data_IF_597159485115
#
_entry.id   IF_597159485115
#
_cell.length_a   1.000
_cell.length_b   1.000
_cell.length_c   1.000
_cell.angle_alpha   90.00
_cell.angle_beta   90.00
_cell.angle_gamma   90.00
#
_symmetry.space_group_name_H-M   'P 1'
#
loop_
_entity.id
_entity.type
_entity.pdbx_description
1 polymer ?
#
# COMPACT_ATOMS: atom_id res chain seq x y z
N UNK A 1 -3.06 3.41 22.86
CA UNK A 1 -2.23 2.46 23.38
C UNK A 1 -1.17 2.73 22.71
N UNK A 2 -0.18 1.36 23.61
CA UNK A 2 1.38 1.70 23.46
C UNK A 2 1.77 0.36 23.69
N UNK A 3 2.43 -0.96 23.11
CA UNK A 3 2.37 -2.01 23.26
C UNK A 3 4.12 -2.38 22.76
N UNK A 4 5.09 -1.69 22.42
CA UNK A 4 6.25 -1.41 22.48
C UNK A 4 7.37 -2.66 22.97
N UNK A 5 6.63 -3.13 24.27
CA UNK A 5 7.40 -3.68 25.54
C UNK A 5 7.39 -5.77 25.42
N UNK A 6 5.99 -5.56 24.38
CA UNK A 6 5.48 -6.94 24.06
C UNK A 6 6.43 -7.86 23.61
N UNK A 7 6.77 -8.68 23.61
CA UNK A 7 7.23 -9.95 23.25
C UNK A 7 7.13 -10.42 21.60
N UNK A 8 5.44 -10.52 21.33
CA UNK A 8 5.29 -11.18 20.65
C UNK A 8 4.12 -9.58 19.66
N UNK A 9 3.88 -10.07 18.38
CA UNK A 9 2.82 -9.31 17.86
C UNK A 9 1.12 -9.03 18.43
N UNK A 10 0.53 -7.74 18.15
CA UNK A 10 -0.12 -7.70 18.88
C UNK A 10 -1.32 -6.80 17.47
N UNK A 11 -2.68 -7.47 17.55
CA UNK A 11 -3.85 -7.03 16.39
C UNK A 11 -4.90 -6.59 17.24
N UNK A 12 -4.66 -5.19 16.95
CA UNK A 12 -5.40 -4.31 17.83
C UNK A 12 -6.59 -3.61 16.83
N UNK A 13 -7.79 -3.54 17.08
CA UNK A 13 -8.63 -3.03 16.09
C UNK A 13 -9.83 -2.10 17.20
N UNK A 14 -9.58 -0.62 16.64
CA UNK A 14 -10.34 0.35 17.33
C UNK A 14 -11.56 0.52 16.99
N UNK A 15 -11.66 0.87 16.07
CA UNK A 15 -13.30 0.33 15.41
C UNK A 15 -14.23 -0.76 15.77
N UNK A 16 -13.58 -1.88 16.21
CA UNK A 16 -13.82 -3.49 16.71
C UNK A 16 -13.86 -3.39 18.20
N UNK A 17 -13.03 -2.64 18.60
CA UNK A 17 -12.63 -2.87 20.40
C UNK A 17 -12.32 -4.40 20.52
N UNK A 18 -11.24 -4.36 19.88
CA UNK A 18 -10.54 -6.08 19.68
C UNK A 18 -9.26 -5.91 19.95
N UNK A 19 -8.32 -6.55 21.17
CA UNK A 19 -7.37 -6.80 21.25
C UNK A 19 -6.65 -7.99 21.27
N UNK A 20 -5.46 -8.00 20.50
CA UNK A 20 -5.41 -10.03 20.79
C UNK A 20 -3.77 -9.86 20.53
N UNK A 21 -3.00 -11.12 21.12
CA UNK A 21 -1.71 -11.24 20.36
C UNK A 21 -0.93 -10.36 21.67
N UNK A 22 0.26 -11.06 21.99
CA UNK A 22 0.76 -10.68 23.30
C UNK A 22 0.66 -9.78 24.37
N UNK A 23 0.48 -8.89 24.94
CA UNK A 23 0.38 -7.85 26.16
C UNK A 23 -1.08 -7.00 25.35
N UNK A 24 -1.54 -7.34 24.63
CA UNK A 24 -2.92 -6.58 23.67
C UNK A 24 -3.87 -7.57 24.32
N UNK A 25 -3.72 -8.77 24.99
CA UNK A 25 -5.06 -9.65 24.54
C UNK A 25 -5.85 -9.63 25.64
N UNK A 26 -6.85 -9.23 26.24
CA UNK A 26 -8.19 -8.74 27.09
C UNK A 26 -7.97 -7.40 27.41
N UNK A 27 -7.04 -6.70 26.86
CA UNK A 27 -7.54 -4.95 26.50
C UNK A 27 -8.56 -4.67 26.37
N UNK A 28 -9.24 -3.28 26.50
CA UNK A 28 -10.23 -2.56 26.13
C UNK A 28 -10.12 -1.22 26.04
N UNK A 29 -10.73 -0.75 24.53
CA UNK A 29 -9.96 0.51 24.15
C UNK A 29 -11.29 1.68 24.51
N UNK A 30 -11.01 2.88 25.16
CA UNK A 30 -12.20 3.57 24.91
C UNK A 30 -11.63 5.14 24.59
N UNK A 31 -12.14 6.08 23.62
CA UNK A 31 -11.11 7.47 23.43
C UNK A 31 -9.60 7.25 23.36
N UNK A 32 -9.20 5.80 22.54
CA UNK A 32 -7.90 5.60 21.85
C UNK A 32 -7.82 6.20 20.46
N UNK A 33 -6.99 7.50 20.11
CA UNK A 33 -6.69 7.44 18.95
C UNK A 33 -4.95 7.33 18.58
N UNK A 34 -4.38 6.91 19.24
CA UNK A 34 -3.10 6.50 19.19
C UNK A 34 -2.85 5.28 19.60
N UNK A 35 -2.16 4.37 18.40
CA UNK A 35 -1.75 2.57 18.45
C UNK A 35 0.29 2.78 18.44
N UNK A 36 0.32 2.21 19.36
CA UNK A 36 1.87 1.93 19.00
C UNK A 36 2.13 0.68 19.52
N UNK A 37 2.89 -0.37 17.77
CA UNK A 37 2.40 -1.65 17.59
C UNK A 37 3.80 -2.31 19.26
N UNK A 38 4.66 -3.16 18.51
CA UNK A 38 5.67 -3.90 19.27
C UNK A 38 6.82 -4.11 18.16
N UNK A 39 7.65 -5.20 18.52
CA UNK A 39 9.13 -5.39 17.95
C UNK A 39 8.38 -6.53 16.87
N UNK A 40 7.46 -6.64 17.13
CA UNK A 40 7.09 -7.56 15.66
C UNK A 40 5.90 -7.83 14.74
N UNK A 41 5.62 -8.38 13.76
CA UNK A 41 4.66 -7.94 12.77
C UNK A 41 3.18 -7.50 13.55
N UNK A 42 2.68 -6.58 13.24
CA UNK A 42 1.81 -5.84 14.15
C UNK A 42 0.17 -5.98 13.04
N UNK A 43 -0.73 -5.88 13.42
CA UNK A 43 -2.03 -5.43 12.79
C UNK A 43 -2.66 -4.51 13.55
N UNK A 44 -2.30 -3.35 13.18
CA UNK A 44 -3.10 -2.30 13.65
C UNK A 44 -4.15 -1.63 13.21
N UNK A 45 -5.24 -0.97 13.30
CA UNK A 45 -6.56 -0.79 12.54
C UNK A 45 -7.13 0.53 13.86
N UNK A 46 -7.06 1.61 13.17
CA UNK A 46 -7.95 2.98 14.02
C UNK A 46 -9.68 2.66 13.80
N UNK A 47 -10.43 4.05 14.02
CA UNK A 47 -11.72 4.18 14.16
C UNK A 47 -12.09 4.97 12.93
N UNK A 48 -12.76 5.61 13.16
CA UNK A 48 -13.50 7.09 12.13
C UNK A 48 -12.86 8.59 12.74
N UNK A 49 -12.55 8.25 13.95
CA UNK A 49 -11.64 9.54 13.74
C UNK A 49 -9.87 9.78 13.14
N UNK A 50 -9.35 11.03 13.64
CA UNK A 50 -8.29 11.28 13.44
C UNK A 50 -7.43 10.41 14.52
N UNK A 51 -6.26 9.47 13.48
CA UNK A 51 -5.78 8.32 14.52
C UNK A 51 -4.07 8.59 14.01
N UNK A 52 -3.50 8.18 14.77
CA UNK A 52 -1.87 7.81 14.73
C UNK A 52 -1.16 6.52 15.03
N UNK A 53 -1.40 5.60 13.99
CA UNK A 53 -0.70 4.43 13.87
C UNK A 53 0.54 4.12 13.57
N UNK A 54 1.40 3.80 14.58
CA UNK A 54 3.37 3.46 14.68
C UNK A 54 3.21 2.09 14.78
N UNK A 55 3.53 1.67 13.77
CA UNK A 55 3.67 0.11 13.61
C UNK A 55 5.18 -0.39 14.68
N UNK A 56 6.66 -0.09 14.13
CA UNK A 56 7.01 -0.19 15.06
C UNK A 56 8.68 -0.94 14.44
N UNK A 57 9.48 -2.40 15.49
CA UNK A 57 10.04 -2.75 14.37
C UNK A 57 8.88 -3.76 13.88
N UNK A 58 9.27 -4.59 13.24
CA UNK A 58 8.68 -5.68 11.77
C UNK A 58 7.87 -5.14 11.07
N UNK A 59 7.41 -6.59 10.25
CA UNK A 59 6.74 -5.76 8.81
C UNK A 59 5.36 -6.10 9.29
N UNK A 60 4.59 -5.05 9.80
CA UNK A 60 3.74 -4.48 9.79
C UNK A 60 2.53 -3.97 9.01
N UNK A 61 1.01 -4.34 9.18
CA UNK A 61 -0.27 -3.68 8.93
C UNK A 61 -0.84 -3.12 9.51
N UNK A 62 -1.05 -1.62 8.41
CA UNK A 62 -2.09 -0.35 9.08
C UNK A 62 -3.36 -0.34 8.25
N UNK A 63 -4.42 0.08 8.99
CA UNK A 63 -5.26 0.35 8.39
C UNK A 63 -5.78 1.76 9.27
N UNK A 64 -6.13 2.77 8.80
CA UNK A 64 -6.48 4.02 9.22
C UNK A 64 -8.38 4.01 9.14
N UNK A 65 -8.83 3.60 7.97
CA UNK A 65 -10.34 3.45 7.98
C UNK A 65 -10.69 4.93 7.49
N UNK A 66 -12.00 5.21 8.11
CA UNK A 66 -12.21 7.02 8.24
C UNK A 66 -11.21 8.03 9.14
N UNK A 67 -11.23 8.96 8.57
CA UNK A 67 -10.10 10.11 9.51
C UNK A 67 -8.77 10.38 8.68
N UNK A 68 -8.38 11.66 9.28
CA UNK A 68 -7.15 12.22 8.11
C UNK A 68 -5.85 11.43 9.15
N UNK A 69 -5.34 10.31 9.09
CA UNK A 69 -4.13 9.49 10.04
C UNK A 69 -3.07 10.15 9.51
N UNK A 70 -2.25 9.48 10.51
CA UNK A 70 -0.74 9.52 10.50
C UNK A 70 -0.64 7.67 10.85
N UNK A 71 0.12 7.30 9.52
CA UNK A 71 0.06 6.12 9.55
C UNK A 71 1.69 5.61 9.51
N UNK A 72 2.37 5.35 10.33
CA UNK A 72 3.73 4.96 10.40
C UNK A 72 4.42 3.99 10.69
N UNK A 73 4.55 3.29 9.37
CA UNK A 73 5.34 1.46 9.58
C UNK A 73 6.34 1.23 10.84
N UNK A 74 7.74 1.87 10.33
CA UNK A 74 8.97 2.04 11.05
C UNK A 74 9.87 1.35 10.23
N UNK A 75 10.25 0.21 11.22
CA UNK A 75 11.89 -0.71 10.78
C UNK A 75 10.84 -1.78 10.27
N UNK A 76 11.06 -2.22 8.81
CA UNK A 76 10.97 -3.31 8.30
C UNK A 76 10.15 -3.44 6.97
N UNK A 77 9.14 -4.12 6.69
CA UNK A 77 8.26 -3.95 5.40
C UNK A 77 6.88 -3.98 5.88
N UNK A 78 6.91 -2.45 5.33
CA UNK A 78 5.36 -2.29 6.33
C UNK A 78 4.07 -2.29 5.00
N UNK A 79 3.22 -2.41 5.57
CA UNK A 79 1.94 -2.30 4.29
C UNK A 79 0.62 -1.48 5.04
N UNK A 80 0.02 -0.61 4.51
CA UNK A 80 -1.08 0.44 4.68
C UNK A 80 -1.94 -0.97 3.55
N UNK A 81 -3.17 -0.76 3.68
CA UNK A 81 -4.17 -1.22 3.34
C UNK A 81 -5.50 -0.48 3.43
N UNK A 82 -5.92 -0.01 2.53
CA UNK A 82 -7.74 0.60 2.09
C UNK A 82 -8.34 -0.34 1.25
N UNK A 83 -8.07 -1.55 1.88
CA UNK A 83 -9.25 -2.53 1.35
C UNK A 83 -10.43 -2.82 1.70
N UNK A 84 -10.89 -2.02 3.06
CA UNK A 84 -12.03 -1.90 3.57
C UNK A 84 -13.10 -0.18 2.83
N UNK A 85 -12.35 0.56 2.19
CA UNK A 85 -13.17 1.78 1.67
C UNK A 85 -13.73 1.70 0.62
N UNK A 86 -14.73 2.74 1.51
CA UNK A 86 -15.70 2.72 0.19
C UNK A 86 -15.87 3.49 -1.29
N UNK A 87 -15.12 4.09 -1.39
CA UNK A 87 -14.19 4.42 -2.46
C UNK A 87 -12.90 4.50 -2.71
N UNK A 88 -12.81 4.60 -4.39
CA UNK A 88 -11.27 4.74 -4.38
C UNK A 88 -10.67 5.77 -3.79
N UNK A 89 -9.26 5.13 -3.65
CA UNK A 89 -8.33 6.14 -2.80
C UNK A 89 -7.16 6.11 -4.38
N UNK A 90 -6.37 7.69 -3.98
CA UNK A 90 -5.27 8.22 -4.42
C UNK A 90 -4.13 8.39 -3.30
N UNK A 91 -2.84 7.25 -3.22
CA UNK A 91 -2.30 6.89 -2.27
C UNK A 91 -1.12 7.08 -2.73
N UNK A 92 0.42 8.07 -2.22
CA UNK A 92 1.51 7.70 -2.14
C UNK A 92 2.19 7.09 -1.33
N UNK A 93 3.47 5.71 -1.46
CA UNK A 93 4.18 5.46 -0.01
C UNK A 93 4.66 6.51 0.26
N UNK A 94 5.39 6.99 1.94
CA UNK A 94 5.32 8.02 2.30
C UNK A 94 5.76 9.39 1.83
N UNK A 95 3.96 9.49 1.38
CA UNK A 95 3.44 10.84 0.81
C UNK A 95 1.65 10.75 2.16
N UNK A 96 0.93 11.79 0.79
CA UNK A 96 -0.21 11.70 1.53
C UNK A 96 -1.57 10.95 0.81
N UNK A 97 -2.59 10.57 1.69
CA UNK A 97 -3.40 10.27 0.45
C UNK A 97 -4.61 10.93 0.29
N UNK A 98 -5.03 10.48 -0.46
CA UNK A 98 -7.10 11.46 -0.60
C UNK A 98 -7.61 10.34 -1.47
N UNK A 99 -9.17 10.76 -1.02
CA UNK A 99 -9.94 9.81 -1.82
C UNK A 99 -10.44 8.60 -0.57
N UNK A 100 -12.21 8.46 -0.31
CA UNK A 100 -12.83 7.35 0.27
C UNK A 100 -11.31 7.94 1.93
N UNK A 101 -11.02 6.71 2.56
CA UNK A 101 -10.91 6.23 3.58
C UNK A 101 -9.11 6.79 3.79
N UNK A 102 -8.43 6.96 2.65
CA UNK A 102 -7.55 8.05 2.36
C UNK A 102 -7.19 9.32 2.49
N UNK A 103 -8.61 9.96 2.84
CA UNK A 103 -8.81 11.17 2.68
C UNK A 103 -7.83 12.24 3.77
N UNK A 104 -6.77 12.52 3.42
CA UNK A 104 -5.81 13.38 4.37
C UNK A 104 -4.91 12.32 5.20
N UNK A 105 -4.82 11.39 4.99
CA UNK A 105 -3.63 10.36 5.22
C UNK A 105 -2.35 11.20 5.18
N UNK A 106 -1.35 10.51 6.14
CA UNK A 106 0.22 10.84 5.84
C UNK A 106 0.64 9.49 6.31
N UNK A 107 1.26 9.17 5.32
CA UNK A 107 2.42 8.10 5.41
C UNK A 107 3.58 8.02 5.67
N UNK A 108 4.43 7.20 6.43
CA UNK A 108 5.78 7.36 6.50
C UNK A 108 6.72 6.06 7.04
N UNK A 109 7.36 5.29 6.08
CA UNK A 109 8.36 4.25 6.45
C UNK A 109 7.22 3.07 6.21
N UNK A 110 6.65 3.36 4.80
CA UNK A 110 5.62 2.32 4.00
C UNK A 110 6.38 1.84 2.77
N UNK A 111 6.06 0.56 2.65
CA UNK A 111 7.01 0.01 1.40
C UNK A 111 5.89 -0.68 0.64
N UNK A 112 4.57 -1.11 1.28
CA UNK A 112 3.39 -1.74 0.34
C UNK A 112 1.78 -0.84 0.59
N UNK A 113 1.41 -1.12 -0.74
CA UNK A 113 -0.05 -0.35 -0.48
C UNK A 113 -1.02 -1.06 -1.09
N UNK A 114 -2.17 -1.37 -0.55
CA UNK A 114 -3.10 -2.38 -1.29
C UNK A 114 -4.64 -1.43 -1.15
N UNK A 115 -4.89 -1.42 -2.79
CA UNK A 115 -6.05 -0.19 -2.81
C UNK A 115 -7.43 -1.17 -2.29
N UNK A 116 -8.28 -0.51 -2.55
CA UNK A 116 -9.86 -0.49 -2.64
C UNK A 116 -10.54 -1.43 -3.22
N UNK A 117 -11.65 -1.72 -3.25
CA UNK A 117 -12.30 -2.23 -4.54
C UNK A 117 -12.83 -1.37 -5.84
N UNK A 118 -12.63 -0.34 -6.22
CA UNK A 118 -12.93 0.94 -6.88
C UNK A 118 -11.02 1.20 -7.64
N UNK A 119 -11.17 2.10 -8.34
CA UNK A 119 -10.53 2.54 -9.74
C UNK A 119 -9.43 3.21 -9.07
N UNK A 120 -8.43 2.85 -8.21
CA UNK A 120 -7.78 3.05 -7.22
C UNK A 120 -6.16 4.12 -8.27
N UNK A 121 -5.59 4.53 -7.47
CA UNK A 121 -4.11 5.18 -8.00
C UNK A 121 -2.94 4.84 -7.01
N UNK A 122 -2.06 4.07 -7.02
CA UNK A 122 -1.62 3.23 -6.12
C UNK A 122 0.43 3.53 -6.39
N UNK A 123 1.11 4.96 -6.31
CA UNK A 123 2.13 5.29 -6.20
C UNK A 123 3.37 4.52 -5.06
N UNK A 124 4.49 3.83 -5.86
CA UNK A 124 5.59 3.81 -4.94
C UNK A 124 6.44 5.33 -5.07
N UNK A 125 8.04 4.56 -4.76
CA UNK A 125 8.96 5.56 -4.11
C UNK A 125 10.45 4.81 -4.83
N UNK A 126 11.29 4.96 -4.51
CA UNK A 126 12.53 4.87 -5.21
C UNK A 126 13.41 3.27 -4.70
N UNK A 127 12.71 2.87 -3.80
CA UNK A 127 12.49 1.14 -3.37
C UNK A 127 11.93 0.36 -3.58
N UNK A 128 11.98 -0.77 -3.27
CA UNK A 128 11.17 -2.09 -3.88
C UNK A 128 9.71 -1.69 -3.36
N UNK A 129 8.90 -1.65 -3.99
CA UNK A 129 7.29 -2.01 -3.47
C UNK A 129 6.90 -3.24 -3.91
N UNK A 130 5.80 -3.43 -3.12
CA UNK A 130 4.10 -3.72 -3.45
C UNK A 130 3.36 -3.29 -3.39
N UNK A 131 2.62 -3.32 -4.86
CA UNK A 131 1.53 -2.51 -4.94
C UNK A 131 0.43 -3.56 -5.60
N UNK A 132 -1.03 -3.98 -4.59
CA UNK A 132 -1.99 -4.44 -4.99
C UNK A 132 -2.84 -3.36 -5.57
N UNK A 133 -3.94 -3.23 -6.95
CA UNK A 133 -4.50 -2.20 -7.11
C UNK A 133 -5.79 -3.23 -6.16
N UNK A 134 -6.33 -4.38 -6.56
CA UNK A 134 -7.30 -4.83 -5.75
C UNK A 134 -8.10 -5.48 -6.48
N UNK A 135 -9.60 -4.83 -7.05
CA UNK A 135 -10.66 -4.62 -7.38
C UNK A 135 -10.74 -3.25 -8.49
N UNK A 136 -11.32 -3.23 -9.47
CA UNK A 136 -11.55 -2.12 -9.90
C UNK A 136 -10.49 -1.67 -11.10
N UNK A 137 -10.40 -0.57 -12.11
CA UNK A 137 -10.14 -0.24 -13.11
C UNK A 137 -8.72 0.86 -12.38
N UNK A 138 -7.14 -0.08 -12.00
CA UNK A 138 -6.64 0.35 -11.16
C UNK A 138 -4.76 1.07 -11.93
N UNK A 139 -4.31 2.35 -11.37
CA UNK A 139 -3.08 2.67 -12.24
C UNK A 139 -2.12 2.66 -10.49
N UNK A 140 -1.21 1.77 -11.41
CA UNK A 140 -0.17 1.29 -10.39
C UNK A 140 1.34 2.45 -11.32
N UNK A 141 1.53 2.78 -10.04
CA UNK A 141 3.09 3.67 -10.52
C UNK A 141 4.53 3.24 -9.62
N UNK A 142 5.15 1.99 -9.90
CA UNK A 142 6.07 1.61 -8.97
C UNK A 142 7.22 2.84 -8.90
N UNK A 143 7.33 3.73 -9.73
CA UNK A 143 8.92 4.44 -10.34
C UNK A 143 9.93 3.59 -9.48
N UNK A 144 11.32 3.81 -8.99
CA UNK A 144 12.56 3.67 -8.80
C UNK A 144 12.20 2.52 -8.22
N UNK A 145 13.44 1.40 -8.83
CA UNK A 145 12.81 0.16 -7.23
C UNK A 145 13.02 -1.11 -8.53
N UNK A 146 12.81 -2.14 -7.72
CA UNK A 146 12.15 -3.45 -8.27
C UNK A 146 10.91 -3.75 -7.69
N UNK A 147 9.83 -3.39 -8.32
CA UNK A 147 8.82 -3.21 -8.29
C UNK A 147 7.85 -4.73 -8.41
N UNK A 148 6.86 -4.43 -7.08
CA UNK A 148 5.80 -5.78 -7.38
C UNK A 148 4.43 -5.31 -7.74
N UNK A 149 4.11 -5.10 -9.17
CA UNK A 149 2.79 -4.47 -9.22
C UNK A 149 1.69 -5.68 -10.14
N UNK A 150 0.76 -5.63 -8.92
CA UNK A 150 -0.47 -6.72 -9.25
C UNK A 150 -1.58 -5.83 -9.03
N UNK A 151 -2.38 -5.73 -10.64
CA UNK A 151 -3.76 -4.82 -10.57
C UNK A 151 -4.29 -5.41 -10.09
N UNK A 152 -5.13 -7.17 -10.29
CA UNK A 152 -6.06 -7.61 -9.70
C UNK A 152 -7.37 -7.88 -10.64
N UNK A 153 -8.61 -7.80 -10.09
CA UNK A 153 -9.63 -8.08 -10.96
C UNK A 153 -10.29 -6.50 -11.54
N UNK A 154 -10.01 -6.38 -12.64
CA UNK A 154 -10.64 -5.11 -13.85
C UNK A 154 -9.58 -4.97 -14.82
N UNK A 155 -9.48 -3.78 -15.49
CA UNK A 155 -8.26 -3.94 -16.66
C UNK A 155 -7.67 -2.54 -15.86
N UNK A 156 -6.51 -2.74 -15.50
CA UNK A 156 -5.74 -2.18 -14.49
C UNK A 156 -4.11 -1.65 -15.40
N UNK A 157 -3.62 -0.84 -15.01
CA UNK A 157 -2.87 0.23 -16.03
C UNK A 157 -1.47 0.13 -15.45
N UNK A 158 -0.13 -0.72 -15.20
CA UNK A 158 1.10 -0.04 -15.09
C UNK A 158 1.60 1.19 -15.62
N UNK A 159 1.90 2.01 -15.42
CA UNK A 159 2.18 3.39 -15.34
C UNK A 159 3.44 3.96 -15.60
N UNK A 160 4.60 4.41 -16.13
CA UNK A 160 5.71 4.61 -16.61
C UNK A 160 5.90 5.95 -16.74
N UNK A 161 4.78 6.66 -16.69
CA UNK A 161 4.85 7.86 -17.76
C UNK A 161 5.76 9.16 -16.85
N UNK A 162 5.68 8.59 -15.86
CA UNK A 162 7.27 9.14 -14.55
C UNK A 162 8.88 8.90 -15.07
N UNK A 163 9.19 8.27 -15.84
CA UNK A 163 10.36 7.35 -15.69
C UNK A 163 11.24 8.26 -16.53
N UNK A 164 12.28 8.67 -16.10
CA UNK A 164 13.39 9.70 -16.54
C UNK A 164 14.27 8.77 -17.94
N UNK A 165 13.68 7.59 -18.29
CA UNK A 165 14.41 6.73 -19.18
C UNK A 165 13.38 5.73 -19.94
N UNK A 166 13.77 5.61 -20.64
CA UNK A 166 12.83 4.43 -21.91
C UNK A 166 12.94 3.13 -21.10
N UNK A 167 11.86 2.78 -21.21
CA UNK A 167 11.29 1.49 -20.58
C UNK A 167 10.92 0.37 -21.68
N UNK A 168 11.47 -1.11 -21.00
CA UNK A 168 11.16 -2.20 -21.92
C UNK A 168 9.71 -2.68 -20.94
N UNK A 169 8.91 -2.93 -20.96
CA UNK A 169 7.22 -4.36 -20.39
C UNK A 169 7.02 -4.82 -21.22
N UNK A 170 7.08 -5.84 -20.62
CA UNK A 170 6.54 -7.38 -21.60
C UNK A 170 5.41 -8.26 -20.36
N UNK A 171 3.68 -7.84 -20.84
CA UNK A 171 2.76 -8.51 -19.82
C UNK A 171 2.49 -9.85 -19.90
N UNK A 172 3.18 -10.18 -21.78
CA UNK A 172 3.42 -11.81 -21.22
C UNK A 172 3.83 -12.28 -20.80
N UNK A 173 5.23 -11.74 -20.63
CA UNK A 173 6.28 -12.40 -19.25
C UNK A 173 6.18 -12.08 -17.71
N UNK A 174 4.96 -10.97 -17.82
CA UNK A 174 4.97 -9.83 -16.35
C UNK A 174 6.19 -9.56 -15.85
N UNK A 175 7.29 -8.75 -16.75
CA UNK A 175 8.49 -8.34 -16.54
C UNK A 175 8.74 -6.66 -16.82
N UNK A 176 9.36 -6.26 -16.33
CA UNK A 176 9.79 -4.93 -16.51
C UNK A 176 11.36 -4.38 -16.78
N UNK A 177 11.96 -3.60 -17.66
CA UNK A 177 13.38 -3.69 -17.12
C UNK A 177 13.44 -2.24 -18.30
N UNK A 178 15.14 -1.46 -17.75
CA UNK A 178 15.18 -0.31 -18.35
C UNK A 178 14.41 1.23 -17.29
N UNK A 179 14.86 2.14 -17.17
CA UNK A 179 14.21 3.55 -16.21
C UNK A 179 13.64 2.94 -14.79
N UNK A 180 12.49 3.20 -14.83
CA UNK A 180 11.91 2.74 -13.80
C UNK A 180 10.89 1.60 -13.96
N UNK A 181 10.77 0.65 -14.72
CA UNK A 181 10.40 -0.70 -14.80
C UNK A 181 11.71 -1.48 -14.49
N UNK A 182 12.65 -1.16 -13.99
CA UNK A 182 14.21 -2.10 -13.58
C UNK A 182 13.68 -2.99 -12.65
N UNK A 183 13.53 -3.99 -13.46
CA UNK A 183 13.51 -5.28 -12.41
C UNK A 183 11.95 -5.56 -11.53
N UNK A 184 11.02 -4.82 -11.98
CA UNK A 184 9.27 -5.22 -12.25
C UNK A 184 9.20 -5.93 -12.61
N UNK A 185 8.48 -6.85 -11.18
CA UNK A 185 6.95 -7.98 -11.41
C UNK A 185 5.24 -7.10 -11.72
N UNK A 186 5.03 -7.71 -13.14
CA UNK A 186 3.65 -7.67 -13.25
C UNK A 186 2.71 -8.98 -13.50
N UNK A 187 1.51 -8.56 -12.67
CA UNK A 187 1.02 -9.54 -12.43
C UNK A 187 -0.41 -9.20 -12.72
N UNK A 188 -1.97 -9.63 -13.36
CA UNK A 188 -2.80 -9.01 -13.77
C UNK A 188 -2.73 -7.14 -13.98
N UNK A 189 -2.20 -7.24 -15.49
CA UNK A 189 -2.10 -5.70 -16.13
C UNK A 189 -2.38 -6.02 -17.26
N UNK A 190 -3.30 -5.24 -17.64
CA UNK A 190 -4.00 -5.26 -19.52
C UNK A 190 -3.65 -4.16 -19.83
N UNK A 191 -2.95 -2.97 -19.36
CA UNK A 191 -2.48 -1.91 -19.96
C UNK A 191 -1.10 -1.69 -19.34
N UNK A 192 -0.38 -0.43 -20.17
CA UNK A 192 0.64 -0.22 -20.08
C UNK A 192 0.75 1.16 -20.34
N UNK A 193 1.59 1.84 -19.77
CA UNK A 193 1.83 3.43 -19.94
C UNK A 193 3.07 3.82 -19.96
N UNK A 194 3.83 3.91 -20.99
CA UNK A 194 5.23 4.47 -21.02
C UNK A 194 5.85 4.95 -20.62
N UNK A 195 7.22 5.55 -20.97
CA UNK A 195 7.48 6.93 -20.57
C UNK A 195 7.89 7.97 -21.85
N UNK A 196 8.41 9.26 -21.69
CA UNK A 196 8.25 9.99 -22.54
C UNK A 196 9.53 9.99 -23.57
N UNK A 197 10.19 8.67 -23.20
CA UNK A 197 11.33 8.34 -23.99
C UNK A 197 10.86 6.83 -25.38
N UNK A 198 11.36 6.34 -25.72
CA UNK A 198 11.27 5.24 -26.68
C UNK A 198 10.94 4.07 -26.30
N UNK A 199 10.07 3.94 -25.36
CA UNK A 199 9.62 2.58 -25.20
C UNK A 199 9.85 1.07 -25.84
N UNK A 200 9.91 0.27 -25.27
CA UNK A 200 9.39 -0.70 -25.91
C UNK A 200 7.72 -1.83 -25.30
N UNK A 201 6.71 -1.66 -25.26
CA UNK A 201 5.95 -2.06 -24.79
C UNK A 201 5.28 -3.40 -25.45
N UNK A 202 5.32 -4.15 -24.49
CA UNK A 202 4.49 -5.99 -25.31
C UNK A 202 3.15 -6.46 -24.38
N UNK A 203 2.04 -6.21 -25.06
CA UNK A 203 1.16 -6.77 -24.40
C UNK A 203 0.87 -8.41 -24.43
N UNK A 204 -0.15 -8.83 -23.15
CA UNK A 204 -0.42 -9.75 -23.98
C UNK A 204 -1.63 -10.35 -24.51
N UNK A 205 -2.37 -11.17 -24.88
CA UNK A 205 -3.75 -11.62 -25.47
C UNK A 205 -4.84 -11.53 -24.70
N UNK A 206 -4.63 -10.61 -23.62
CA UNK A 206 -5.85 -10.57 -22.93
C UNK A 206 -7.13 -8.86 -22.87
N UNK A 207 -7.95 -8.39 -22.79
CA UNK A 207 -8.18 -7.20 -23.32
C UNK A 207 -7.00 -6.22 -22.82
N UNK A 208 -6.36 -5.47 -23.61
CA UNK A 208 -5.52 -4.30 -23.91
C UNK A 208 -6.71 -2.92 -24.72
#
# INVERSE_FOLDING_TARGET
AAYGASAAAVTINLATNTANGGDATGDTFNSIENLTGSNSADSLTGDAGANVLNGGDGNDTLIGLDGADTLQGGNGTDTVTYAASAAAVVVTVNGTGSGGDAQGDALSGIENLIGSAFNDTLTGDAGANVLNGGNGNDTLQGRGGADTLTGGAGTDTASYAASAAAVVVNLLNGTGTGGDAQGDTLAAIENTTGSAFNDTLTGNAGVN
#
